data_IF_612878199785
#
_entry.id   IF_612878199785
#
_cell.length_a   1.000
_cell.length_b   1.000
_cell.length_c   1.000
_cell.angle_alpha   90.00
_cell.angle_beta   90.00
_cell.angle_gamma   90.00
#
_symmetry.space_group_name_H-M   'P 1'
#
loop_
_entity.id
_entity.type
_entity.pdbx_description
1 polymer ?
#
# COMPACT_ATOMS: atom_id res chain seq x y z
N UNK A 1 16.07 -17.69 6.34
CA UNK A 1 15.28 -18.09 8.12
C UNK A 1 14.35 -17.31 7.45
N UNK A 2 13.14 -18.29 7.18
CA UNK A 2 11.30 -17.93 7.06
C UNK A 2 10.35 -17.48 8.59
N UNK A 3 10.57 -18.10 9.08
CA UNK A 3 9.64 -18.36 10.13
C UNK A 3 10.09 -16.86 11.29
N UNK A 4 10.71 -16.07 11.10
CA UNK A 4 10.98 -14.85 11.57
C UNK A 4 9.85 -13.58 11.18
N UNK A 5 10.31 -13.70 9.89
CA UNK A 5 10.04 -12.30 8.79
C UNK A 5 8.25 -12.75 9.19
N UNK A 6 7.76 -13.91 8.62
CA UNK A 6 6.28 -14.03 8.45
C UNK A 6 5.62 -14.05 10.15
N UNK A 7 6.27 -14.10 11.53
CA UNK A 7 6.01 -13.48 12.83
C UNK A 7 5.88 -12.19 12.84
N UNK A 8 6.68 -11.42 12.53
CA UNK A 8 6.97 -10.24 12.67
C UNK A 8 5.85 -9.24 12.15
N UNK A 9 5.26 -9.72 10.26
CA UNK A 9 4.31 -9.03 9.81
C UNK A 9 2.98 -9.59 10.55
N UNK A 10 2.65 -10.27 10.98
CA UNK A 10 1.45 -11.12 11.93
C UNK A 10 1.18 -10.46 12.72
N UNK A 11 2.53 -10.42 13.41
CA UNK A 11 2.14 -9.24 14.87
C UNK A 11 2.12 -7.86 14.97
N UNK A 12 2.44 -7.28 13.89
CA UNK A 12 2.55 -6.28 13.63
C UNK A 12 1.12 -5.42 12.91
N UNK A 13 0.89 -6.69 12.03
CA UNK A 13 -1.15 -6.30 11.41
C UNK A 13 -2.13 -6.45 12.48
N UNK A 14 -1.26 -7.27 13.85
CA UNK A 14 -2.31 -7.67 14.82
C UNK A 14 -2.57 -6.19 15.69
N UNK A 15 -1.53 -5.55 15.49
CA UNK A 15 -1.76 -4.49 16.32
C UNK A 15 -2.90 -3.40 15.86
N UNK A 16 -3.53 -2.31 16.07
CA UNK A 16 -4.64 -1.60 16.13
C UNK A 16 -4.33 -0.45 14.92
N UNK A 17 -2.99 -0.06 14.65
CA UNK A 17 -2.47 0.74 13.98
C UNK A 17 -3.02 2.05 14.56
N UNK A 18 -2.98 3.00 13.25
CA UNK A 18 -3.78 4.47 13.41
C UNK A 18 -4.36 4.98 12.05
N UNK A 19 -5.30 5.33 12.47
CA UNK A 19 -6.24 5.58 10.77
C UNK A 19 -5.62 6.88 10.40
N UNK A 20 -5.20 6.96 8.68
CA UNK A 20 -4.63 8.06 7.85
C UNK A 20 -4.99 9.69 8.39
N UNK A 21 -4.26 10.27 8.71
CA UNK A 21 -4.54 11.77 9.07
C UNK A 21 -5.61 12.40 7.65
N UNK A 22 -6.42 13.02 8.42
CA UNK A 22 -7.70 13.21 7.44
C UNK A 22 -7.91 14.07 6.55
N UNK A 23 -6.93 14.96 6.25
CA UNK A 23 -6.37 15.30 5.30
C UNK A 23 -5.43 15.10 4.64
N UNK A 24 -4.84 14.23 4.36
CA UNK A 24 -3.90 12.93 3.65
C UNK A 24 -5.20 12.33 3.15
N UNK A 25 -5.58 11.35 4.34
CA UNK A 25 -7.04 10.60 3.97
C UNK A 25 -7.65 11.27 2.65
N UNK A 26 -8.15 12.36 2.93
CA UNK A 26 -9.30 13.21 1.84
C UNK A 26 -8.46 13.22 0.59
N UNK A 27 -7.61 14.09 0.83
CA UNK A 27 -6.53 14.60 -1.03
C UNK A 27 -5.93 13.30 -1.21
N UNK A 28 -6.05 11.50 -0.91
CA UNK A 28 -5.51 10.65 -1.46
C UNK A 28 -7.23 9.58 -1.98
N UNK A 29 -8.47 10.34 -1.32
CA UNK A 29 -9.57 9.41 -1.72
C UNK A 29 -10.29 10.60 -3.16
N UNK A 30 -9.44 11.67 -2.69
CA UNK A 30 -10.08 12.41 -4.11
C UNK A 30 -8.94 11.94 -5.55
N UNK A 31 -7.82 12.13 -5.08
CA UNK A 31 -6.63 11.41 -6.19
C UNK A 31 -6.91 9.77 -6.93
N UNK A 32 -7.51 8.66 -5.84
CA UNK A 32 -7.41 7.93 -6.47
C UNK A 32 -8.96 7.05 -6.15
N UNK A 33 -10.03 7.74 -6.15
CA UNK A 33 -11.64 7.88 -6.32
C UNK A 33 -12.03 6.62 -5.22
N UNK A 34 -11.52 6.10 -4.01
CA UNK A 34 -11.50 5.26 -3.13
C UNK A 34 -12.05 5.59 -1.86
N UNK A 35 -12.76 5.02 -1.19
CA UNK A 35 -12.51 5.07 0.12
C UNK A 35 -11.56 4.75 0.93
N UNK A 36 -10.76 5.54 2.19
CA UNK A 36 -9.68 5.02 2.81
C UNK A 36 -10.39 5.27 4.37
N UNK A 37 -11.37 5.52 4.69
CA UNK A 37 -11.63 5.49 6.46
C UNK A 37 -11.53 4.41 7.26
N UNK A 38 -11.17 2.99 6.04
CA UNK A 38 -11.13 1.89 7.35
C UNK A 38 -9.26 1.18 7.52
N UNK A 39 -8.45 2.57 6.05
CA UNK A 39 -6.94 2.54 6.00
C UNK A 39 -5.99 2.09 7.86
N UNK A 40 -5.66 1.28 7.91
CA UNK A 40 -4.63 1.55 9.19
C UNK A 40 -2.76 1.70 8.64
N UNK A 41 -2.35 2.92 9.05
CA UNK A 41 -0.89 3.03 9.41
C UNK A 41 -0.27 2.14 10.54
N UNK A 42 0.53 1.49 10.45
CA UNK A 42 1.66 1.04 11.25
C UNK A 42 2.93 1.34 10.88
N UNK A 43 3.39 2.34 11.59
CA UNK A 43 4.71 3.28 11.92
C UNK A 43 5.83 3.19 12.86
N UNK A 44 5.33 2.49 13.65
CA UNK A 44 6.24 2.06 15.14
C UNK A 44 7.23 0.96 15.05
N UNK A 45 7.92 0.82 16.23
CA UNK A 45 9.53 0.18 16.10
C UNK A 45 9.48 -1.07 14.92
N UNK A 46 8.60 -1.46 15.85
CA UNK A 46 7.57 -3.35 15.18
C UNK A 46 7.95 -3.15 13.33
N UNK A 47 6.65 -2.36 13.10
CA UNK A 47 6.36 -1.63 11.66
C UNK A 47 7.66 -1.72 10.90
N UNK A 48 8.38 -0.91 11.29
CA UNK A 48 9.98 -0.56 10.32
C UNK A 48 10.51 -1.89 10.53
N UNK A 49 10.59 -2.15 11.45
CA UNK A 49 11.89 -3.55 11.50
C UNK A 49 11.21 -4.57 10.49
N UNK A 50 9.75 -4.89 10.51
CA UNK A 50 9.15 -5.86 9.64
C UNK A 50 9.48 -5.30 8.13
N UNK A 51 9.15 -3.71 7.80
CA UNK A 51 9.40 -3.50 6.76
C UNK A 51 10.71 -3.59 5.89
N UNK A 52 11.68 -3.41 7.14
CA UNK A 52 13.63 -3.72 6.85
C UNK A 52 13.57 -4.95 6.46
N UNK A 53 12.94 -6.08 7.02
CA UNK A 53 12.93 -7.49 6.85
C UNK A 53 12.96 -8.04 5.48
N UNK A 54 11.32 -7.18 5.63
CA UNK A 54 10.96 -7.42 3.96
C UNK A 54 11.81 -6.65 2.66
N UNK A 55 13.07 -5.98 3.09
CA UNK A 55 13.19 -5.25 2.15
C UNK A 55 12.95 -3.86 1.79
N UNK A 56 11.17 -3.69 2.01
CA UNK A 56 10.44 -2.39 1.36
C UNK A 56 10.80 -1.28 2.15
N UNK A 57 10.12 -0.14 1.83
CA UNK A 57 10.04 1.55 2.41
C UNK A 57 8.43 1.22 3.02
N UNK A 58 7.47 0.72 2.50
CA UNK A 58 6.28 0.39 2.71
C UNK A 58 5.72 -0.80 2.05
N UNK A 59 4.73 -1.69 2.61
CA UNK A 59 3.98 -2.59 1.89
C UNK A 59 2.59 -2.51 2.61
N UNK A 60 1.65 -2.93 1.75
CA UNK A 60 0.29 -3.25 1.99
C UNK A 60 -0.30 -4.78 2.51
N UNK A 61 -1.16 -4.98 3.13
CA UNK A 61 -1.78 -5.96 3.39
C UNK A 61 -3.53 -5.63 4.03
N UNK A 62 -4.20 -5.99 3.01
CA UNK A 62 -5.69 -5.86 3.03
C UNK A 62 -5.91 -4.46 3.16
N UNK A 63 -6.25 -3.82 4.48
CA UNK A 63 -6.53 -2.41 4.40
C UNK A 63 -4.92 -1.70 5.40
N UNK A 64 -4.41 -2.81 5.58
CA UNK A 64 -3.21 -2.09 6.60
C UNK A 64 -2.25 -1.51 5.46
N UNK A 65 -1.49 -0.51 5.85
CA UNK A 65 0.01 -0.04 5.19
C UNK A 65 1.00 -0.06 6.27
N UNK A 66 2.11 -0.41 6.40
CA UNK A 66 3.14 -0.63 7.42
C UNK A 66 4.23 -0.06 6.36
N UNK A 67 4.70 0.88 7.33
CA UNK A 67 5.81 2.03 6.82
C UNK A 67 7.00 1.67 7.13
N UNK A 68 8.12 1.74 6.19
CA UNK A 68 9.44 1.36 7.08
C UNK A 68 10.09 3.26 7.29
N UNK A 69 11.36 3.21 7.33
CA UNK A 69 12.01 4.32 8.15
C UNK A 69 12.10 5.44 6.79
N UNK A 70 11.97 4.82 5.52
CA UNK A 70 11.59 5.73 4.46
C UNK A 70 10.59 5.79 3.38
N UNK A 71 9.64 5.53 3.99
CA UNK A 71 8.42 5.44 3.18
C UNK A 71 6.88 6.18 3.36
N UNK A 72 7.89 7.75 4.16
CA UNK A 72 6.82 8.37 4.72
C UNK A 72 6.29 8.84 3.49
N UNK A 73 6.47 9.27 2.93
CA UNK A 73 6.38 10.40 1.26
C UNK A 73 5.43 10.06 0.60
N UNK A 74 4.43 10.78 0.07
CA UNK A 74 3.57 11.12 -0.55
C UNK A 74 3.30 10.02 -1.87
N UNK A 75 4.65 9.69 -2.91
CA UNK A 75 4.36 9.28 -3.45
C UNK A 75 4.29 7.36 -2.96
N UNK A 76 5.28 7.02 -2.19
CA UNK A 76 5.07 5.87 -1.44
C UNK A 76 3.52 5.37 -0.83
N UNK A 77 2.76 6.47 -0.51
CA UNK A 77 1.74 6.32 0.20
C UNK A 77 0.85 5.97 -1.14
N UNK A 78 0.56 6.84 -2.16
CA UNK A 78 -0.15 6.67 -3.26
C UNK A 78 -0.41 5.53 -3.67
N UNK A 79 1.21 4.64 -3.69
CA UNK A 79 1.69 3.55 -4.29
C UNK A 79 0.58 2.53 -3.52
N UNK A 80 0.90 2.39 -1.90
CA UNK A 80 0.56 1.49 -0.96
C UNK A 80 -1.14 1.65 -1.18
N UNK A 81 -1.45 2.48 -0.82
CA UNK A 81 -3.04 2.89 -1.42
C UNK A 81 -3.94 2.26 -2.35
N UNK A 82 -3.04 2.17 -3.56
CA UNK A 82 -3.63 1.34 -4.79
C UNK A 82 -3.05 -0.05 -4.78
N UNK A 83 -2.34 -0.35 -3.93
CA UNK A 83 -2.73 -1.87 -3.26
C UNK A 83 -3.41 -2.14 -2.73
N UNK A 84 -3.94 -1.23 -1.74
CA UNK A 84 -4.99 -1.62 -1.05
C UNK A 84 -6.38 -1.64 -1.98
N UNK A 85 -6.47 -0.85 -2.77
CA UNK A 85 -7.81 -0.36 -4.12
C UNK A 85 -7.65 -2.08 -4.86
N UNK A 86 -6.13 -2.47 -5.26
CA UNK A 86 -6.64 -3.77 -6.13
C UNK A 86 -6.80 -4.89 -5.21
N UNK A 87 -5.81 -5.01 -3.83
CA UNK A 87 -6.51 -5.96 -3.27
C UNK A 87 -7.96 -6.27 -2.75
N UNK A 88 -8.93 -5.07 -2.41
CA UNK A 88 -10.11 -5.16 -2.68
C UNK A 88 -11.17 -6.12 -3.46
N UNK A 89 -10.37 -5.89 -4.91
CA UNK A 89 -10.67 -6.19 -6.03
C UNK A 89 -10.77 -7.87 -6.32
N UNK A 90 -10.09 -8.34 -5.76
CA UNK A 90 -9.81 -9.90 -5.29
C UNK A 90 -8.15 -9.92 -5.18
N UNK A 91 -8.08 -11.68 -4.80
CA UNK A 91 -6.67 -12.10 -4.99
C UNK A 91 -5.69 -11.23 -5.69
N UNK A 92 -4.53 -10.97 -5.62
CA UNK A 92 -3.86 -10.10 -6.03
C UNK A 92 -2.11 -11.51 -6.11
N UNK A 93 -1.96 -11.51 -7.02
CA UNK A 93 -1.11 -12.57 -7.74
C UNK A 93 0.45 -12.03 -7.29
N UNK A 94 0.87 -12.54 -6.27
CA UNK A 94 2.01 -12.13 -5.33
C UNK A 94 3.33 -13.60 -5.74
N UNK A 95 4.71 -13.33 -5.64
CA UNK A 95 5.54 -14.25 -5.98
C UNK A 95 5.21 -15.27 -4.35
N UNK A 96 5.13 -16.49 -4.29
CA UNK A 96 5.35 -17.17 -2.95
C UNK A 96 6.62 -17.20 -2.64
N UNK A 97 7.29 -16.35 -1.61
CA UNK A 97 9.04 -16.27 -0.98
C UNK A 97 9.33 -17.99 -0.34
N UNK A 98 8.12 -19.08 -0.61
CA UNK A 98 8.41 -20.11 -0.66
C UNK A 98 7.81 -20.70 1.54
N UNK A 99 7.44 -19.15 1.84
CA UNK A 99 6.99 -19.18 3.37
C UNK A 99 5.78 -18.75 3.58
N UNK A 100 5.04 -18.66 2.74
CA UNK A 100 3.42 -19.01 2.56
C UNK A 100 3.25 -17.30 2.74
N UNK A 101 4.00 -16.07 2.61
CA UNK A 101 3.77 -14.88 2.40
C UNK A 101 3.75 -14.57 0.49
N UNK A 102 2.75 -14.18 0.26
CA UNK A 102 3.03 -13.64 -1.17
C UNK A 102 3.64 -12.26 -1.14
N UNK A 103 4.58 -11.34 -1.54
CA UNK A 103 4.76 -10.43 -1.69
C UNK A 103 5.34 -10.40 -2.88
N UNK A 104 4.46 -8.98 -4.01
CA UNK A 104 5.00 -8.94 -5.03
C UNK A 104 5.91 -8.71 -5.38
N UNK A 105 6.56 -8.87 -6.64
CA UNK A 105 7.65 -8.68 -7.22
C UNK A 105 7.70 -6.82 -7.58
N UNK A 106 8.78 -6.37 -8.22
CA UNK A 106 8.58 -5.15 -9.00
C UNK A 106 8.15 -5.21 -10.13
N UNK A 107 8.62 -6.23 -10.86
CA UNK A 107 8.29 -6.97 -11.86
C UNK A 107 6.81 -7.27 -12.33
N UNK A 108 5.76 -7.86 -11.23
CA UNK A 108 4.40 -7.90 -11.38
C UNK A 108 3.45 -6.82 -11.91
N UNK A 109 2.19 -7.05 -12.54
CA UNK A 109 1.80 -6.12 -13.23
C UNK A 109 1.21 -5.04 -12.57
N UNK A 110 0.64 -5.78 -11.43
CA UNK A 110 -0.04 -4.63 -10.18
C UNK A 110 0.78 -3.96 -9.77
N UNK A 111 2.62 -4.25 -9.43
CA UNK A 111 3.60 -3.29 -8.89
C UNK A 111 3.61 -2.20 -10.26
N UNK A 112 3.59 -2.70 -11.38
CA UNK A 112 3.89 -1.69 -12.61
C UNK A 112 2.20 -0.61 -12.83
N UNK A 113 1.27 -1.47 -12.37
CA UNK A 113 0.24 -0.50 -12.22
C UNK A 113 -0.35 0.92 -11.32
N UNK A 114 0.29 0.12 -9.73
CA UNK A 114 0.30 0.99 -8.92
C UNK A 114 1.57 1.83 -8.98
N UNK A 115 2.64 1.68 -9.38
CA UNK A 115 3.85 3.00 -9.44
C UNK A 115 3.25 3.88 -10.41
N UNK A 116 2.55 3.25 -11.76
CA UNK A 116 1.84 4.15 -12.69
C UNK A 116 1.00 4.95 -12.07
N UNK A 117 0.18 4.78 -11.55
CA UNK A 117 -1.18 5.33 -10.72
C UNK A 117 -0.53 6.46 -9.95
N UNK A 118 0.69 5.82 -9.05
CA UNK A 118 1.23 6.59 -8.02
C UNK A 118 1.75 7.83 -8.70
N UNK A 119 2.51 7.65 -9.57
CA UNK A 119 3.26 8.78 -10.41
C UNK A 119 2.32 9.52 -11.19
N UNK A 120 1.18 9.69 -11.50
CA UNK A 120 -0.37 10.07 -12.47
C UNK A 120 -0.93 11.07 -11.32
N UNK A 121 -1.00 10.48 -10.37
CA UNK A 121 -1.93 11.12 -9.05
C UNK A 121 -0.83 12.49 -8.83
N UNK A 122 -0.22 12.05 -8.36
CA UNK A 122 0.95 13.01 -7.46
C UNK A 122 1.42 14.05 -8.32
N UNK A 123 1.58 13.65 -9.67
CA UNK A 123 1.52 14.79 -10.88
C UNK A 123 0.76 15.60 -11.06
N UNK A 124 -0.41 15.57 -10.55
CA UNK A 124 -1.70 16.41 -10.91
C UNK A 124 -1.97 16.88 -9.23
N UNK A 125 -2.10 19.03 -9.85
CA UNK A 125 -2.39 19.49 -8.36
C UNK A 125 -3.36 19.05 -7.78
N UNK A 126 -3.37 19.31 -6.58
CA UNK A 126 -4.32 18.94 -5.78
C UNK A 126 -5.46 18.89 -6.09
N UNK A 127 -7.01 18.20 -6.25
CA UNK A 127 -8.23 18.45 -6.10
C UNK A 127 -8.75 18.34 -7.77
N UNK A 128 -8.18 17.24 -8.32
CA UNK A 128 -8.90 17.08 -9.32
C UNK A 128 -9.29 15.40 -9.64
N UNK A 129 -10.53 14.94 -10.27
CA UNK A 129 -10.83 13.54 -9.96
C UNK A 129 -10.09 13.07 -11.59
N UNK A 130 -9.96 11.39 -10.97
CA UNK A 130 -9.45 10.93 -12.10
C UNK A 130 -10.87 11.01 -13.14
N UNK A 131 -10.12 11.40 -14.37
CA UNK A 131 -11.48 11.08 -15.55
C UNK A 131 -11.08 9.34 -15.33
N UNK A 132 -12.43 9.09 -15.88
CA UNK A 132 -12.63 7.82 -16.07
C UNK A 132 -12.61 6.82 -17.40
N UNK A 133 -11.43 6.77 -18.51
CA UNK A 133 -11.13 6.18 -19.23
C UNK A 133 -12.51 5.86 -19.68
N UNK A 134 -12.48 5.97 -21.47
CA UNK A 134 -13.30 6.05 -21.82
C UNK A 134 -13.62 4.63 -22.33
N UNK A 135 -14.96 4.12 -21.61
CA UNK A 135 -15.15 2.54 -21.97
C UNK A 135 -15.43 2.18 -23.06
N UNK A 136 -15.11 1.76 -23.58
CA UNK A 136 -15.02 0.98 -24.89
C UNK A 136 -16.52 0.74 -25.07
N UNK A 137 -17.05 0.69 -26.12
CA UNK A 137 -18.63 0.06 -26.81
C UNK A 137 -18.46 -1.79 -27.14
#
# INVERSE_FOLDING_TARGET
RPAVQRSAVHDVLRGAGRPLDDSVRTDMETRLGADFSDVRIHDDTSARASAAELGARAYTSGSHIVIGADGTDRHTLAHELTHVVQQRRGPVAGTDHGDGVSVSDPSDRFEREAEATAARVMSRPAGQPVAAGPESA
#
